data_IF_497838258505
#
_entry.id   IF_497838258505
#
_cell.length_a   1.000
_cell.length_b   1.000
_cell.length_c   1.000
_cell.angle_alpha   90.00
_cell.angle_beta   90.00
_cell.angle_gamma   90.00
#
_symmetry.space_group_name_H-M   'P 1'
#
loop_
_entity.id
_entity.type
_entity.pdbx_description
1 polymer ?
#
# COMPACT_ATOMS: atom_id res chain seq x y z
N UNK A 1 -25.92 9.35 -10.12
CA UNK A 1 -26.85 8.65 -11.14
C UNK A 1 -25.47 8.62 -12.14
N UNK A 2 -24.42 7.00 -12.10
CA UNK A 2 -23.21 6.97 -13.06
C UNK A 2 -23.99 5.87 -14.26
N UNK A 3 -23.64 6.72 -15.31
CA UNK A 3 -23.72 6.14 -16.16
C UNK A 3 -23.05 5.02 -16.81
N UNK A 4 -23.94 4.15 -16.87
CA UNK A 4 -23.19 2.35 -17.05
C UNK A 4 -22.56 2.91 -18.61
N UNK A 5 -20.84 3.35 -18.46
CA UNK A 5 -20.31 3.67 -19.73
C UNK A 5 -20.05 2.09 -20.11
N UNK A 6 -20.70 1.52 -20.98
CA UNK A 6 -20.43 0.17 -21.77
C UNK A 6 -19.56 0.97 -22.80
N UNK A 7 -18.09 0.22 -22.96
CA UNK A 7 -17.80 0.94 -24.23
C UNK A 7 -17.42 -0.82 -24.95
N UNK A 8 -17.33 -0.40 -26.37
CA UNK A 8 -17.60 -1.59 -27.21
C UNK A 8 -16.53 -2.81 -27.08
N UNK A 9 -15.67 -2.53 -25.68
CA UNK A 9 -14.70 -3.47 -25.21
C UNK A 9 -15.07 -4.23 -23.77
N UNK A 10 -16.78 -4.07 -23.32
CA UNK A 10 -16.44 -4.82 -21.97
C UNK A 10 -17.16 -4.27 -20.41
N UNK A 11 -15.40 -3.47 -20.97
CA UNK A 11 -15.80 -2.95 -19.07
C UNK A 11 -17.20 -2.30 -18.69
N UNK A 12 -18.20 -2.69 -17.72
CA UNK A 12 -18.95 -1.89 -17.25
C UNK A 12 -18.65 -1.30 -15.69
N UNK A 13 -18.26 0.33 -15.24
CA UNK A 13 -18.64 0.81 -14.36
C UNK A 13 -19.80 0.48 -13.38
N UNK A 14 -19.52 -0.03 -12.09
CA UNK A 14 -20.56 -0.50 -10.89
C UNK A 14 -20.38 0.40 -10.12
N UNK A 15 -21.97 0.71 -9.60
CA UNK A 15 -22.27 1.67 -8.59
C UNK A 15 -21.29 1.92 -7.81
N UNK A 16 -20.84 3.36 -7.50
CA UNK A 16 -20.77 3.94 -6.04
C UNK A 16 -21.55 4.01 -5.08
N UNK A 17 -21.30 4.10 -4.26
CA UNK A 17 -21.54 4.00 -2.70
C UNK A 17 -22.38 5.62 -3.04
N UNK A 18 -23.78 5.38 -2.50
CA UNK A 18 -24.90 6.65 -2.81
C UNK A 18 -24.20 7.85 -1.44
N UNK A 19 -24.46 8.88 -2.12
CA UNK A 19 -23.93 10.23 -1.50
C UNK A 19 -25.43 10.43 -0.48
N UNK A 20 -24.44 10.36 1.06
CA UNK A 20 -25.22 11.03 2.04
C UNK A 20 -26.50 9.54 2.53
N UNK A 21 -26.44 8.64 1.97
CA UNK A 21 -27.00 7.46 2.71
C UNK A 21 -26.44 7.03 3.94
N UNK A 22 -27.33 6.83 4.96
CA UNK A 22 -26.88 6.16 6.23
C UNK A 22 -25.89 4.69 6.02
N UNK A 23 -26.88 3.80 5.26
CA UNK A 23 -25.62 2.55 4.36
C UNK A 23 -24.46 2.87 4.57
N UNK A 24 -24.49 4.35 4.19
CA UNK A 24 -22.65 4.39 3.52
C UNK A 24 -21.84 4.51 4.44
N UNK A 25 -22.67 4.87 5.71
CA UNK A 25 -21.38 5.81 7.01
C UNK A 25 -20.48 4.58 7.01
N UNK A 26 -19.06 5.33 7.72
CA UNK A 26 -18.15 4.61 8.13
C UNK A 26 -18.17 4.59 10.07
N UNK A 27 -18.21 4.02 10.89
CA UNK A 27 -17.87 3.06 11.97
C UNK A 27 -16.65 2.73 12.32
N UNK A 28 -16.02 3.96 13.28
CA UNK A 28 -14.82 3.38 14.13
C UNK A 28 -15.06 3.93 15.52
N UNK A 29 -14.00 3.58 16.35
CA UNK A 29 -13.92 3.94 17.56
C UNK A 29 -12.42 3.48 18.04
N UNK A 30 -11.36 3.93 18.95
CA UNK A 30 -10.30 3.85 19.66
C UNK A 30 -10.08 4.15 21.00
N UNK A 31 -9.81 3.42 21.80
CA UNK A 31 -9.21 3.49 22.97
C UNK A 31 -7.90 3.35 23.30
N UNK A 32 -7.38 4.34 23.78
CA UNK A 32 -5.92 4.85 24.16
C UNK A 32 -5.84 4.48 25.95
N UNK A 33 -4.56 3.65 26.58
CA UNK A 33 -4.22 3.42 27.72
C UNK A 33 -3.17 3.93 28.06
N UNK A 34 -2.24 3.70 29.23
CA UNK A 34 -1.12 3.41 30.01
C UNK A 34 -1.15 2.63 30.70
N UNK A 35 -0.52 1.58 30.60
CA UNK A 35 -0.08 0.45 31.39
C UNK A 35 1.45 0.11 31.64
N UNK A 36 2.05 -0.05 32.73
CA UNK A 36 3.05 -0.10 32.71
C UNK A 36 4.51 0.46 32.24
N UNK A 37 4.36 1.74 31.98
CA UNK A 37 4.60 2.51 31.37
C UNK A 37 4.52 1.84 29.58
N UNK A 38 3.54 1.73 29.24
CA UNK A 38 3.27 1.52 27.96
C UNK A 38 2.41 1.90 27.55
N UNK A 39 2.42 2.56 26.09
CA UNK A 39 1.11 3.21 25.76
C UNK A 39 0.46 2.18 24.83
N UNK A 40 -0.81 2.07 25.20
CA UNK A 40 -1.71 1.07 24.28
C UNK A 40 -2.82 1.78 23.80
N UNK A 41 -3.04 1.51 22.20
CA UNK A 41 -4.01 1.71 21.97
C UNK A 41 -5.36 0.50 21.31
N UNK A 42 -6.00 0.31 21.21
CA UNK A 42 -7.11 -0.55 20.52
C UNK A 42 -8.42 0.52 19.58
N UNK A 43 -8.78 -0.07 18.99
CA UNK A 43 -9.43 -0.34 18.04
C UNK A 43 -10.11 -0.98 16.71
N UNK A 44 -11.18 -0.30 16.31
CA UNK A 44 -12.20 -0.86 15.80
C UNK A 44 -12.75 0.40 14.14
N UNK A 45 -12.95 -0.37 13.29
CA UNK A 45 -13.11 0.27 11.87
C UNK A 45 -13.84 -0.22 11.08
N UNK A 46 -15.55 -0.04 10.85
CA UNK A 46 -16.05 -0.38 9.93
C UNK A 46 -16.31 0.66 8.72
N UNK A 47 -15.91 0.16 7.58
CA UNK A 47 -15.26 0.55 6.42
C UNK A 47 -15.54 0.35 5.07
N UNK A 48 -15.87 1.54 4.18
CA UNK A 48 -15.27 1.07 2.72
C UNK A 48 -13.81 0.04 2.39
N UNK A 49 -13.49 -0.90 1.53
CA UNK A 49 -12.22 -0.87 0.87
C UNK A 49 -12.22 0.66 0.73
N UNK A 50 -11.08 1.00 0.41
CA UNK A 50 -10.35 2.26 -0.44
C UNK A 50 -10.20 2.08 -2.10
N UNK A 51 -9.79 0.61 -2.33
CA UNK A 51 -9.64 0.20 -3.30
C UNK A 51 -10.65 -0.45 -3.92
N UNK A 52 -11.08 -0.46 -5.19
CA UNK A 52 -12.37 -1.52 -5.82
C UNK A 52 -12.16 -2.69 -6.18
N UNK A 53 -12.42 -4.07 -5.88
CA UNK A 53 -12.98 -4.79 -5.99
C UNK A 53 -13.16 -5.34 -7.85
N UNK A 54 -12.04 -5.47 -8.37
CA UNK A 54 -12.68 -6.06 -10.27
C UNK A 54 -13.27 -7.39 -9.98
N UNK A 55 -14.36 -7.76 -9.89
CA UNK A 55 -15.01 -8.66 -10.07
C UNK A 55 -14.93 -8.89 -11.86
N UNK A 56 -14.82 -10.30 -11.87
CA UNK A 56 -14.79 -10.39 -13.74
C UNK A 56 -15.37 -11.54 -14.18
N UNK A 57 -17.01 -11.60 -15.26
CA UNK A 57 -17.19 -12.71 -15.36
C UNK A 57 -15.95 -13.46 -16.87
N UNK A 58 -15.28 -13.87 -16.73
CA UNK A 58 -14.54 -14.51 -17.99
C UNK A 58 -14.43 -15.51 -18.04
N UNK A 59 -14.38 -16.09 -19.68
CA UNK A 59 -13.90 -17.26 -19.58
C UNK A 59 -12.56 -17.81 -19.63
N UNK A 60 -12.11 -19.14 -18.88
CA UNK A 60 -10.32 -19.47 -19.23
C UNK A 60 -10.12 -19.27 -20.74
N UNK A 61 -10.70 -19.34 -21.92
CA UNK A 61 -10.19 -19.06 -23.09
C UNK A 61 -10.54 -17.94 -23.79
N UNK A 62 -9.95 -16.74 -22.84
CA UNK A 62 -10.65 -15.59 -23.02
C UNK A 62 -9.64 -14.97 -24.65
N UNK A 63 -10.83 -14.71 -25.94
CA UNK A 63 -10.22 -14.51 -27.13
C UNK A 63 -10.99 -12.82 -27.19
N UNK A 64 -9.86 -12.23 -28.40
CA UNK A 64 -10.08 -10.53 -28.58
C UNK A 64 -11.54 -10.36 -28.98
N UNK A 65 -12.39 -11.84 -29.46
CA UNK A 65 -14.11 -12.13 -29.46
C UNK A 65 -14.56 -12.01 -28.79
N UNK A 66 -14.13 -12.08 -27.35
CA UNK A 66 -14.77 -12.76 -26.11
C UNK A 66 -13.81 -12.18 -24.67
N UNK A 67 -13.77 -10.24 -24.86
CA UNK A 67 -13.16 -9.99 -23.46
C UNK A 67 -13.66 -10.39 -22.52
N UNK A 68 -13.06 -10.55 -21.42
CA UNK A 68 -14.10 -10.41 -19.98
C UNK A 68 -14.76 -8.78 -19.50
N UNK A 69 -15.44 -9.23 -18.83
CA UNK A 69 -16.53 -8.34 -18.77
C UNK A 69 -15.65 -7.99 -16.85
N UNK A 70 -15.43 -6.91 -16.54
CA UNK A 70 -15.05 -6.55 -15.88
C UNK A 70 -15.91 -5.44 -14.71
N UNK A 71 -16.40 -5.55 -13.10
CA UNK A 71 -16.81 -5.28 -12.87
C UNK A 71 -16.44 -4.14 -11.23
N UNK A 72 -15.86 -3.16 -11.32
CA UNK A 72 -15.58 -2.81 -10.21
C UNK A 72 -16.60 -2.26 -9.01
N UNK A 73 -16.49 -2.68 -8.13
CA UNK A 73 -17.56 -3.07 -6.51
C UNK A 73 -16.43 -2.28 -5.44
N UNK A 74 -16.81 -1.65 -4.76
CA UNK A 74 -16.60 -1.40 -3.60
C UNK A 74 -17.20 -2.36 -2.05
N UNK A 75 -16.46 -2.67 -1.78
CA UNK A 75 -16.92 -3.70 -0.65
C UNK A 75 -17.00 -3.45 0.78
N UNK A 76 -17.30 -4.00 2.01
CA UNK A 76 -17.28 -3.53 3.33
C UNK A 76 -15.87 -4.41 4.03
N UNK A 77 -15.10 -3.65 4.61
CA UNK A 77 -14.74 -4.47 5.57
C UNK A 77 -14.56 -4.22 6.92
N UNK A 78 -13.79 -5.09 8.21
CA UNK A 78 -14.37 -4.26 9.58
C UNK A 78 -12.26 -4.95 9.56
N UNK A 79 -11.62 -3.30 10.85
CA UNK A 79 -10.51 -3.80 10.79
C UNK A 79 -10.51 -3.26 12.38
N UNK A 80 -9.78 -4.46 12.95
CA UNK A 80 -9.32 -4.56 14.46
C UNK A 80 -7.59 -4.44 15.01
N UNK A 81 -7.60 -3.60 15.41
CA UNK A 81 -6.23 -3.02 15.63
C UNK A 81 -5.88 -2.66 16.90
N UNK A 82 -4.88 -3.02 16.87
CA UNK A 82 -3.73 -2.66 18.58
C UNK A 82 -2.27 -2.02 18.32
N UNK A 83 -2.25 -1.14 18.93
CA UNK A 83 -0.94 -0.73 19.24
C UNK A 83 0.03 -0.62 20.52
N UNK A 84 1.57 -0.70 20.47
CA UNK A 84 2.16 -0.70 21.60
C UNK A 84 3.31 0.13 21.92
N UNK A 85 3.61 1.09 22.42
CA UNK A 85 4.87 1.82 22.39
C UNK A 85 5.69 1.37 23.80
N UNK A 86 6.69 1.41 24.14
CA UNK A 86 7.42 1.17 25.23
C UNK A 86 8.79 2.02 24.51
N UNK A 87 9.22 2.40 25.91
CA UNK A 87 10.46 2.65 25.89
C UNK A 87 11.41 1.65 27.19
N UNK A 88 12.14 1.22 26.31
CA UNK A 88 13.35 0.17 27.40
C UNK A 88 14.88 0.72 27.16
N UNK A 89 15.48 1.31 28.14
CA UNK A 89 16.94 1.56 27.92
C UNK A 89 16.52 3.25 26.50
N UNK A 90 17.98 3.05 26.35
CA UNK A 90 17.74 4.31 25.15
C UNK A 90 17.01 3.76 24.02
N UNK A 91 16.42 2.93 23.68
CA UNK A 91 15.30 2.20 22.70
C UNK A 91 13.24 2.64 22.94
N UNK A 92 13.31 3.07 22.29
CA UNK A 92 11.73 3.54 22.22
C UNK A 92 11.26 1.84 20.73
N UNK A 93 10.44 0.54 21.60
CA UNK A 93 10.14 -0.37 20.66
C UNK A 93 8.59 0.55 20.62
N UNK A 94 8.28 -0.10 18.89
CA UNK A 94 6.99 0.49 18.30
C UNK A 94 6.41 -0.53 18.12
N UNK A 95 5.36 -1.20 18.26
CA UNK A 95 4.57 -2.24 17.45
C UNK A 95 3.36 -2.07 17.12
N UNK A 96 2.48 -2.19 16.06
CA UNK A 96 1.46 -2.19 15.59
C UNK A 96 0.65 -3.78 14.49
N UNK A 97 -0.64 -3.84 15.05
CA UNK A 97 -1.08 -5.14 14.63
C UNK A 97 -2.64 -4.33 13.92
N UNK A 98 -3.23 -5.29 13.25
CA UNK A 98 -4.32 -5.47 13.10
C UNK A 98 -4.75 -6.64 12.07
N UNK A 99 -6.24 -7.09 12.42
CA UNK A 99 -6.63 -8.07 12.14
C UNK A 99 -8.08 -7.42 10.80
N UNK A 100 -7.81 -8.04 10.14
CA UNK A 100 -8.91 -7.67 8.83
C UNK A 100 -9.76 -8.55 8.26
N UNK A 101 -11.12 -8.03 8.60
CA UNK A 101 -12.28 -9.24 7.58
C UNK A 101 -12.86 -9.06 6.15
N UNK A 102 -13.00 -9.75 5.86
CA UNK A 102 -14.19 -9.69 4.70
C UNK A 102 -13.11 -9.14 3.65
N UNK A 103 -11.73 -9.01 3.54
CA UNK A 103 -11.20 -8.72 2.24
C UNK A 103 -11.04 -9.37 0.82
N UNK A 104 -11.40 -8.87 -0.69
CA UNK A 104 -11.23 -9.56 -1.48
C UNK A 104 -9.86 -9.32 -2.22
N UNK A 105 -9.15 -10.75 -2.24
CA UNK A 105 -8.24 -10.79 -2.98
C UNK A 105 -7.94 -11.52 -4.27
N UNK A 106 -7.59 -11.15 -5.63
CA UNK A 106 -7.49 -11.01 -7.08
C UNK A 106 -7.04 -12.26 -6.71
N UNK A 107 -7.59 -13.57 -7.80
CA UNK A 107 -6.89 -14.73 -8.50
C UNK A 107 -6.57 -14.57 -9.76
N UNK A 108 -5.71 -15.70 -9.95
CA UNK A 108 -4.73 -15.62 -11.74
C UNK A 108 -5.87 -16.23 -12.70
N UNK A 109 -6.38 -15.57 -13.80
CA UNK A 109 -6.92 -15.63 -14.38
C UNK A 109 -7.06 -16.82 -15.13
N UNK A 110 -6.51 -18.19 -14.72
CA UNK A 110 -6.23 -19.48 -15.91
C UNK A 110 -6.90 -20.23 -14.65
N UNK A 111 -7.51 -19.79 -13.41
CA UNK A 111 -7.76 -21.05 -12.28
C UNK A 111 -9.31 -21.46 -12.88
N UNK A 112 -9.68 -22.28 -12.88
CA UNK A 112 -10.83 -23.16 -13.27
C UNK A 112 -10.61 -24.55 -12.61
N UNK A 113 -11.05 -24.50 -11.59
CA UNK A 113 -11.01 -25.70 -10.51
C UNK A 113 -12.20 -26.95 -10.89
N UNK A 114 -13.23 -26.49 -11.37
CA UNK A 114 -14.03 -27.30 -11.45
C UNK A 114 -14.66 -27.37 -13.57
N UNK A 115 -13.79 -27.03 -14.11
CA UNK A 115 -13.42 -27.38 -15.65
C UNK A 115 -14.33 -26.92 -16.11
N UNK A 116 -15.68 -25.66 -15.58
CA UNK A 116 -16.74 -25.26 -16.51
C UNK A 116 -16.29 -24.14 -17.40
N UNK A 117 -14.86 -23.77 -17.70
CA UNK A 117 -14.68 -23.13 -19.00
C UNK A 117 -14.64 -21.74 -18.21
N UNK A 118 -14.75 -21.66 -16.92
CA UNK A 118 -14.89 -20.02 -16.57
C UNK A 118 -14.16 -19.81 -14.88
N UNK A 119 -13.80 -18.64 -14.92
CA UNK A 119 -12.62 -18.70 -13.87
C UNK A 119 -13.41 -18.54 -12.28
N UNK A 120 -12.97 -19.21 -11.34
CA UNK A 120 -13.73 -19.40 -10.22
C UNK A 120 -13.72 -17.91 -9.43
N UNK A 121 -14.83 -18.21 -8.64
CA UNK A 121 -15.02 -17.08 -7.79
C UNK A 121 -15.11 -15.89 -8.65
N UNK A 122 -15.46 -15.68 -9.65
CA UNK A 122 -15.76 -14.31 -10.59
C UNK A 122 -13.73 -13.72 -10.63
N UNK A 123 -12.81 -14.44 -10.50
CA UNK A 123 -11.98 -13.77 -10.11
C UNK A 123 -11.33 -13.41 -8.92
N UNK A 124 -11.75 -13.05 -7.63
CA UNK A 124 -11.91 -12.65 -6.59
C UNK A 124 -12.35 -13.40 -5.36
N UNK A 125 -11.14 -14.22 -4.91
CA UNK A 125 -11.89 -14.55 -3.10
C UNK A 125 -11.85 -13.53 -1.67
N UNK A 126 -12.83 -14.07 -1.36
CA UNK A 126 -12.66 -13.18 0.50
C UNK A 126 -12.11 -13.87 1.10
N UNK A 127 -10.82 -12.97 1.73
CA UNK A 127 -10.53 -13.56 3.08
C UNK A 127 -10.11 -12.59 4.00
N UNK A 128 -9.73 -13.04 5.36
CA UNK A 128 -9.11 -12.44 6.58
C UNK A 128 -7.80 -12.21 6.30
N UNK A 129 -7.15 -11.14 6.58
CA UNK A 129 -5.66 -11.08 6.54
C UNK A 129 -5.00 -10.08 8.22
N UNK A 130 -3.42 -10.38 8.46
CA UNK A 130 -3.28 -9.95 9.33
C UNK A 130 -2.27 -9.07 9.05
N UNK A 131 -2.06 -7.86 9.25
CA UNK A 131 -0.96 -6.76 9.45
C UNK A 131 -0.47 -6.44 10.42
N UNK A 132 0.95 -6.66 9.96
CA UNK A 132 2.02 -5.84 11.63
C UNK A 132 2.93 -5.68 11.52
N UNK A 133 3.53 -4.89 12.49
CA UNK A 133 4.86 -3.84 12.37
C UNK A 133 5.26 -4.13 13.81
N UNK A 134 6.40 -3.95 13.40
CA UNK A 134 7.65 -3.45 14.54
C UNK A 134 8.29 -2.34 13.68
N UNK A 135 8.90 -1.37 15.30
CA UNK A 135 9.85 -0.44 14.81
C UNK A 135 10.44 0.18 16.42
N UNK A 136 11.75 0.97 15.95
CA UNK A 136 12.57 0.85 17.02
C UNK A 136 13.40 2.54 16.85
N UNK A 137 12.64 3.40 18.00
CA UNK A 137 13.24 4.42 17.38
C UNK A 137 14.78 4.34 18.71
N UNK A 138 15.97 5.08 18.31
CA UNK A 138 16.82 4.67 19.08
C UNK A 138 18.39 6.04 18.71
N UNK A 139 18.76 6.76 19.19
CA UNK A 139 20.33 7.57 18.95
C UNK A 139 21.81 7.16 19.31
N UNK A 140 22.11 6.99 18.15
CA UNK A 140 23.92 6.32 18.20
C UNK A 140 24.46 7.59 17.47
N UNK A 141 25.67 8.00 17.87
CA UNK A 141 26.50 8.58 17.80
C UNK A 141 25.95 10.02 16.85
N UNK A 142 24.85 11.13 17.99
CA UNK A 142 24.05 11.84 17.72
C UNK A 142 23.00 11.49 16.07
N UNK A 143 22.90 10.36 15.85
CA UNK A 143 21.94 10.35 14.83
C UNK A 143 20.57 9.35 14.99
N UNK A 144 19.69 10.52 15.16
CA UNK A 144 18.33 9.34 15.24
C UNK A 144 18.21 8.41 14.24
N UNK A 145 17.71 7.19 14.84
CA UNK A 145 17.43 6.25 13.54
C UNK A 145 16.19 5.44 13.98
N UNK A 146 15.43 5.17 12.98
CA UNK A 146 13.98 4.59 13.02
C UNK A 146 13.96 3.26 11.85
N UNK A 147 14.84 2.37 12.19
CA UNK A 147 14.38 0.83 11.27
C UNK A 147 13.49 0.78 11.56
N UNK A 148 12.17 -0.08 10.73
CA UNK A 148 11.39 -0.95 11.10
C UNK A 148 10.56 -1.79 9.85
N UNK A 149 9.79 -2.93 10.42
CA UNK A 149 9.57 -4.04 9.44
C UNK A 149 8.16 -4.20 9.67
N UNK A 150 7.29 -4.81 8.39
CA UNK A 150 5.76 -4.77 8.24
C UNK A 150 6.10 -5.56 7.60
N UNK A 151 4.83 -6.59 8.10
CA UNK A 151 4.30 -8.01 6.98
C UNK A 151 2.40 -7.84 7.13
N UNK A 152 2.25 -8.03 5.75
CA UNK A 152 0.92 -8.69 5.53
C UNK A 152 0.92 -9.90 5.22
N UNK A 153 -0.11 -10.78 5.86
CA UNK A 153 -0.34 -12.16 6.10
C UNK A 153 -1.74 -12.61 5.93
N UNK A 154 -2.21 -13.03 4.78
CA UNK A 154 -3.17 -13.93 4.38
C UNK A 154 -3.63 -15.07 5.00
N UNK A 155 -5.02 -15.11 5.57
CA UNK A 155 -5.22 -16.36 6.39
C UNK A 155 -6.36 -17.26 5.45
N UNK A 156 -6.33 -18.62 5.65
CA UNK A 156 -6.50 -19.37 4.56
C UNK A 156 -6.04 -19.19 3.19
N UNK A 157 -4.93 -19.00 2.95
CA UNK A 157 -4.27 -18.55 1.99
C UNK A 157 -4.76 -19.33 0.63
N UNK A 158 -4.75 -18.95 -0.34
CA UNK A 158 -5.27 -19.71 -1.86
C UNK A 158 -4.14 -19.59 -2.87
N UNK A 159 -3.46 -20.66 -3.45
CA UNK A 159 -2.00 -20.33 -4.52
C UNK A 159 -2.28 -19.79 -5.64
N UNK A 160 -4.02 -19.78 -5.61
CA UNK A 160 -4.31 -19.23 -7.17
C UNK A 160 -4.57 -17.14 -6.76
N UNK A 161 -4.18 -16.63 -5.52
CA UNK A 161 -3.94 -15.59 -5.44
C UNK A 161 -2.97 -15.31 -6.32
N UNK A 162 -2.99 -13.68 -6.65
CA UNK A 162 -1.94 -12.84 -7.15
C UNK A 162 -0.69 -12.35 -6.65
N UNK A 163 -1.36 -11.61 -5.12
CA UNK A 163 -0.69 -11.73 -4.11
C UNK A 163 -0.24 -12.97 -3.28
N UNK A 164 1.12 -12.70 -2.90
CA UNK A 164 1.83 -13.65 -2.01
C UNK A 164 0.72 -13.98 -0.60
N UNK A 165 1.14 -15.02 0.31
CA UNK A 165 0.69 -15.08 1.36
C UNK A 165 1.30 -14.03 2.69
N UNK A 166 2.60 -14.14 2.57
CA UNK A 166 3.21 -12.87 3.16
C UNK A 166 4.28 -12.04 2.08
N UNK A 167 3.83 -10.51 2.73
CA UNK A 167 4.39 -9.45 2.02
C UNK A 167 4.95 -8.79 2.89
N UNK A 168 6.02 -8.34 2.71
CA UNK A 168 6.82 -7.95 3.88
C UNK A 168 7.66 -6.64 3.32
N UNK A 169 7.96 -5.90 4.16
CA UNK A 169 8.66 -4.48 3.72
C UNK A 169 9.37 -3.98 4.93
N UNK A 170 10.46 -3.49 4.61
CA UNK A 170 11.38 -3.08 5.77
C UNK A 170 11.24 -1.28 5.02
N UNK A 171 12.02 -0.73 6.24
CA UNK A 171 12.06 0.47 6.63
C UNK A 171 13.06 1.22 7.53
N UNK A 172 13.93 2.56 6.62
CA UNK A 172 14.67 2.74 7.71
C UNK A 172 14.75 4.78 7.79
N UNK A 173 14.90 4.94 8.82
CA UNK A 173 14.70 6.60 8.52
C UNK A 173 15.92 6.71 9.39
N UNK A 174 16.68 7.78 8.66
CA UNK A 174 18.09 8.17 9.60
C UNK A 174 18.29 10.04 10.03
N UNK A 175 17.94 9.97 10.94
CA UNK A 175 18.25 12.16 10.51
C UNK A 175 19.38 12.28 11.78
N UNK A 176 20.29 12.93 11.53
CA UNK A 176 21.78 13.47 11.87
C UNK A 176 21.71 15.39 11.95
N UNK A 177 21.62 16.08 13.18
CA UNK A 177 21.91 17.22 12.87
C UNK A 177 23.66 17.10 13.36
N UNK A 178 24.21 18.74 12.48
CA UNK A 178 25.05 19.35 12.30
C UNK A 178 24.94 20.67 12.65
N UNK A 179 25.01 20.83 14.14
CA UNK A 179 24.72 22.38 14.91
C UNK A 179 25.76 23.28 14.42
N UNK A 180 26.68 22.96 14.26
CA UNK A 180 28.22 23.98 14.11
C UNK A 180 28.54 24.52 12.71
N UNK A 181 27.58 23.52 11.85
CA UNK A 181 27.34 23.60 10.25
C UNK A 181 25.64 24.41 9.89
N UNK A 182 24.95 24.77 10.72
CA UNK A 182 23.69 24.84 10.92
C UNK A 182 23.08 23.73 9.80
N UNK A 183 23.07 22.38 9.84
CA UNK A 183 22.93 21.71 8.60
C UNK A 183 22.39 20.02 9.25
N UNK A 184 21.20 19.56 8.88
CA UNK A 184 20.29 18.36 8.93
C UNK A 184 20.93 17.23 7.53
N UNK A 185 20.80 16.36 8.31
CA UNK A 185 21.15 15.32 7.09
C UNK A 185 19.78 14.60 7.56
N UNK A 186 19.24 13.67 6.72
CA UNK A 186 18.20 12.63 6.69
C UNK A 186 18.01 12.11 5.22
N UNK A 187 17.51 10.29 5.95
CA UNK A 187 17.72 9.66 4.65
C UNK A 187 16.36 8.75 4.31
N UNK A 188 15.75 8.64 4.06
CA UNK A 188 14.22 7.28 4.54
C UNK A 188 14.90 6.68 2.98
N UNK A 189 14.94 5.41 3.79
CA UNK A 189 14.76 4.18 2.39
C UNK A 189 13.40 3.44 2.91
N UNK A 190 12.99 2.95 2.27
CA UNK A 190 12.02 1.88 1.98
C UNK A 190 12.33 0.78 1.09
N UNK A 191 12.05 -0.74 1.66
CA UNK A 191 12.61 -1.88 0.66
C UNK A 191 11.07 -2.82 0.84
N UNK A 192 10.59 -3.34 -0.24
CA UNK A 192 9.38 -4.02 -0.58
C UNK A 192 10.20 -5.23 -0.62
N UNK A 193 9.98 -6.37 -0.04
CA UNK A 193 10.49 -7.71 -0.04
C UNK A 193 10.57 -8.41 -1.44
N UNK A 194 8.99 -8.52 -1.28
CA UNK A 194 8.47 -9.96 -2.15
C UNK A 194 8.90 -8.83 -3.47
N UNK A 195 8.39 -7.57 -4.18
CA UNK A 195 8.49 -6.99 -5.30
C UNK A 195 10.25 -6.85 -5.44
N UNK A 196 11.38 -7.13 -4.73
CA UNK A 196 12.62 -6.96 -5.10
C UNK A 196 12.48 -5.16 -5.24
N UNK A 197 11.80 -4.06 -4.69
CA UNK A 197 11.91 -3.29 -5.14
C UNK A 197 12.32 -1.89 -3.95
N UNK A 198 12.64 -0.53 -4.23
CA UNK A 198 12.76 0.21 -2.94
C UNK A 198 13.55 1.79 -3.32
N UNK A 199 12.64 2.55 -2.58
CA UNK A 199 12.58 3.90 -2.96
C UNK A 199 14.24 4.51 -1.72
N UNK A 200 14.81 5.26 -1.83
CA UNK A 200 15.97 5.78 -0.91
C UNK A 200 15.84 7.11 -1.71
N UNK A 201 15.93 8.02 -0.52
CA UNK A 201 15.49 9.77 -0.08
C UNK A 201 16.38 10.35 0.73
N UNK A 202 17.47 10.93 0.46
CA UNK A 202 18.72 11.61 1.28
C UNK A 202 18.16 12.85 0.99
N UNK A 203 18.34 13.39 1.55
CA UNK A 203 17.94 14.74 1.85
C UNK A 203 18.66 15.79 2.92
N UNK A 204 19.06 16.93 2.68
CA UNK A 204 20.14 17.61 2.94
C UNK A 204 19.72 19.24 2.95
N UNK A 205 19.81 19.72 4.36
CA UNK A 205 18.93 21.07 4.85
C UNK A 205 19.72 21.55 5.20
N UNK A 206 20.10 23.25 4.91
CA UNK A 206 20.57 24.50 5.70
C UNK A 206 20.17 24.96 5.97
N UNK A 207 19.95 25.61 7.33
CA UNK A 207 19.38 26.72 8.08
C UNK A 207 20.20 27.79 7.85
N UNK A 208 20.27 28.75 6.93
CA UNK A 208 20.83 29.83 6.17
C UNK A 208 20.79 30.80 7.19
N UNK A 209 19.35 31.34 7.51
CA UNK A 209 19.35 32.35 8.66
C UNK A 209 18.13 31.39 9.79
N UNK A 210 17.46 32.57 11.05
CA UNK A 210 16.53 32.72 11.66
C UNK A 210 15.49 31.98 10.18
N UNK A 211 15.36 32.70 9.22
CA UNK A 211 14.08 32.58 8.79
C UNK A 211 14.11 31.71 7.03
N UNK A 212 15.47 31.64 6.62
CA UNK A 212 15.89 31.23 5.63
C UNK A 212 16.17 29.44 6.03
N UNK A 213 15.74 29.07 5.31
CA UNK A 213 16.00 27.44 4.87
C UNK A 213 16.11 27.28 3.54
N UNK A 214 17.31 26.39 3.44
CA UNK A 214 17.55 25.66 1.89
C UNK A 214 17.60 24.37 1.59
N UNK A 215 16.85 23.71 1.04
CA UNK A 215 17.42 22.04 0.94
C UNK A 215 16.92 21.62 -0.40
N UNK A 216 17.69 20.28 -0.25
CA UNK A 216 18.31 19.36 -1.69
C UNK A 216 18.40 18.16 -1.32
N UNK A 217 17.59 17.48 -2.13
CA UNK A 217 17.15 15.83 -2.22
C UNK A 217 16.81 15.19 -3.63
N UNK A 218 17.07 14.14 -2.75
CA UNK A 218 17.16 12.71 -4.12
C UNK A 218 15.74 12.18 -3.71
N UNK A 219 15.36 11.47 -4.96
CA UNK A 219 14.27 10.42 -5.17
C UNK A 219 14.70 9.47 -5.91
N UNK A 220 15.37 8.04 -5.45
CA UNK A 220 15.79 7.40 -6.27
C UNK A 220 14.90 5.93 -6.36
N UNK A 221 14.22 5.80 -7.07
CA UNK A 221 13.53 4.21 -7.42
C UNK A 221 14.40 3.22 -8.04
N UNK A 222 13.90 2.11 -7.31
CA UNK A 222 14.30 1.14 -7.43
C UNK A 222 13.69 -0.04 -7.60
N UNK A 223 13.44 -0.99 -8.68
CA UNK A 223 12.53 -2.14 -8.94
C UNK A 223 12.36 -2.50 -10.82
N UNK A 224 11.91 -3.17 -11.18
CA UNK A 224 11.59 -4.19 -12.40
C UNK A 224 10.50 -3.07 -13.05
N UNK A 225 10.01 -2.74 -13.77
CA UNK A 225 9.16 -2.19 -14.46
C UNK A 225 7.87 -2.91 -14.74
N UNK A 226 7.09 -2.55 -14.06
CA UNK A 226 5.60 -3.24 -14.24
C UNK A 226 5.05 -3.36 -15.91
N UNK A 227 3.78 -3.64 -15.41
CA UNK A 227 2.87 -3.53 -17.10
C UNK A 227 2.49 -2.02 -17.23
N UNK A 228 1.54 -1.45 -16.00
CA UNK A 228 1.76 0.33 -16.67
C UNK A 228 3.08 1.08 -17.01
N UNK A 229 4.47 0.24 -17.25
CA UNK A 229 5.43 0.79 -17.90
C UNK A 229 5.28 0.47 -19.38
N UNK A 230 4.47 -0.28 -20.13
CA UNK A 230 4.73 -0.71 -21.16
C UNK A 230 2.76 -0.37 -21.62
N UNK A 231 2.76 0.78 -21.66
CA UNK A 231 1.50 1.25 -21.83
C UNK A 231 1.48 1.64 -23.48
N UNK A 232 1.76 0.71 -24.68
CA UNK A 232 1.56 0.84 -25.81
C UNK A 232 0.35 -0.13 -26.46
N UNK A 233 -0.29 -0.68 -25.75
CA UNK A 233 -1.07 -1.84 -25.57
C UNK A 233 -3.03 -1.64 -25.83
N UNK A 234 -3.70 -2.05 -26.07
CA UNK A 234 -4.73 -1.73 -25.72
C UNK A 234 -5.32 -1.46 -24.10
N UNK A 235 -6.49 -0.74 -23.59
CA UNK A 235 -6.31 -0.45 -22.43
C UNK A 235 -7.21 -2.07 -22.14
N UNK A 236 -7.60 -2.41 -22.63
CA UNK A 236 -8.17 -3.86 -22.16
C UNK A 236 -7.17 -4.61 -21.90
N UNK A 237 -6.57 -5.24 -22.48
CA UNK A 237 -5.65 -5.97 -22.77
C UNK A 237 -4.39 -5.80 -21.54
N UNK A 238 -4.36 -4.43 -21.77
CA UNK A 238 -3.27 -4.01 -20.06
C UNK A 238 -4.20 -3.98 -18.79
N UNK A 239 -5.22 -3.95 -18.82
CA UNK A 239 -6.64 -4.58 -17.52
C UNK A 239 -6.57 -5.46 -17.47
N UNK A 240 -6.02 -6.80 -18.16
CA UNK A 240 -6.32 -8.28 -18.05
C UNK A 240 -4.89 -8.84 -17.86
N UNK A 241 -3.74 -7.40 -18.10
CA UNK A 241 -2.46 -8.39 -17.63
C UNK A 241 -2.46 -7.56 -16.21
N UNK A 242 -3.06 -6.93 -15.60
CA UNK A 242 -2.90 -6.26 -14.98
C UNK A 242 -3.40 -7.16 -13.69
N UNK A 243 -5.05 -7.34 -14.09
CA UNK A 243 -6.00 -8.66 -13.27
C UNK A 243 -4.88 -9.80 -12.85
N UNK A 244 -3.81 -10.47 -13.89
CA UNK A 244 -2.98 -11.77 -13.52
C UNK A 244 -1.51 -11.41 -13.28
N UNK A 245 -1.28 -10.37 -12.75
CA UNK A 245 0.04 -10.37 -12.40
C UNK A 245 -0.21 -9.09 -11.02
N UNK A 246 0.78 -9.78 -10.11
CA UNK A 246 0.83 -8.04 -8.76
C UNK A 246 1.31 -6.85 -9.60
N UNK A 247 0.31 -5.91 -9.57
CA UNK A 247 0.78 -4.69 -9.73
C UNK A 247 2.38 -4.16 -8.99
N UNK A 248 3.56 -4.09 -10.17
CA UNK A 248 4.87 -3.63 -9.30
C UNK A 248 4.37 -1.56 -9.09
N UNK A 249 5.06 -1.68 -7.73
CA UNK A 249 4.67 -0.19 -7.36
C UNK A 249 5.64 0.81 -7.61
N UNK A 250 6.88 0.80 -6.79
CA UNK A 250 8.17 1.56 -7.07
C UNK A 250 8.81 1.43 -8.45
N UNK A 251 8.52 0.59 -8.71
CA UNK A 251 9.69 -0.14 -9.84
C UNK A 251 8.84 0.74 -11.15
N UNK A 252 7.88 1.25 -11.38
CA UNK A 252 6.52 1.68 -12.11
C UNK A 252 7.58 3.21 -12.55
N UNK A 253 7.88 3.89 -11.14
CA UNK A 253 8.51 5.02 -10.92
C UNK A 253 10.45 4.69 -11.06
N UNK A 254 10.93 3.99 -11.47
CA UNK A 254 11.92 3.68 -11.92
C UNK A 254 12.65 4.72 -13.03
N UNK A 255 11.92 5.18 -14.10
CA UNK A 255 12.73 6.17 -14.74
C UNK A 255 12.16 7.38 -14.30
N UNK A 256 11.81 7.28 -13.15
CA UNK A 256 11.33 9.15 -12.60
C UNK A 256 12.41 9.78 -11.63
N UNK A 257 13.29 8.74 -11.29
CA UNK A 257 14.64 9.71 -10.37
C UNK A 257 14.54 10.83 -10.23
N UNK A 258 14.30 11.79 -9.21
CA UNK A 258 14.67 13.47 -9.65
C UNK A 258 15.39 13.74 -8.19
N UNK A 259 15.72 15.12 -9.08
CA UNK A 259 16.77 15.59 -8.01
C UNK A 259 16.58 17.16 -8.28
N UNK A 260 16.00 17.51 -6.34
CA UNK A 260 14.99 18.71 -6.09
C UNK A 260 15.85 19.67 -5.03
N UNK A 261 15.63 21.10 -4.85
CA UNK A 261 15.62 22.10 -4.36
C UNK A 261 14.70 22.49 -3.71
N UNK A 262 14.37 23.07 -2.60
CA UNK A 262 13.26 23.60 -2.10
C UNK A 262 14.11 24.59 -1.10
N UNK A 263 13.20 25.90 -1.26
CA UNK A 263 13.80 27.13 -0.35
C UNK A 263 12.53 27.55 0.30
N UNK A 264 12.44 27.54 1.90
CA UNK A 264 11.64 27.96 2.64
C UNK A 264 11.87 29.20 3.46
N UNK A 265 11.27 30.27 3.83
CA UNK A 265 11.32 31.61 4.13
C UNK A 265 10.28 31.44 4.94
N UNK A 266 10.49 32.25 6.52
CA UNK A 266 9.25 32.17 7.27
C UNK A 266 9.03 33.72 7.76
N UNK A 267 8.17 34.36 7.70
CA UNK A 267 7.98 35.51 8.05
C UNK A 267 8.44 35.97 9.56
#
# INVERSE_FOLDING_TARGET
MLQDIRDDQGIVLTKFPKSFALENSEVGFKVNTNILDTELSFSYFYTWDDFPVIFRTARVDQTPDNPPILYPTYTRISMYGATAVKQVGPVIVKTEGAYVTDKYFGLKNTIDRDGDGFTDSNGELKRDHIRWGVGLDFNIFGMDMSPGYTQWHIIDYDEGFIQPQNDSAFSFFGRKEFPQNSAIFQVLWIYLINMDESLLKPKLTFQVSDKLQVSGGLDLFYGKKGFLGNVGGSIVNNLVAAAQQRPQFLGNFHDNDRMYMELKYSF
#
